data_IF_313329313884
#
_entry.id   IF_313329313884
#
_cell.length_a   1.000
_cell.length_b   1.000
_cell.length_c   1.000
_cell.angle_alpha   90.00
_cell.angle_beta   90.00
_cell.angle_gamma   90.00
#
_symmetry.space_group_name_H-M   'P 1'
#
loop_
_entity.id
_entity.type
_entity.pdbx_description
1 polymer ?
#
# COMPACT_ATOMS: atom_id res chain seq x y z
N UNK A 1 -13.50 26.74 -2.64
CA UNK A 1 -13.80 25.68 -1.37
C UNK A 1 -14.99 24.39 -2.31
N UNK A 2 -14.41 23.38 -2.52
CA UNK A 2 -15.38 22.54 -3.66
C UNK A 2 -15.73 21.23 -3.48
N UNK A 3 -16.76 20.91 -3.53
CA UNK A 3 -16.92 19.08 -3.19
C UNK A 3 -16.15 18.35 -3.85
N UNK A 4 -15.74 17.48 -3.04
CA UNK A 4 -14.87 16.02 -2.78
C UNK A 4 -15.97 14.70 -2.80
N UNK A 5 -16.36 14.22 -4.54
CA UNK A 5 -16.91 13.08 -4.20
C UNK A 5 -15.85 12.07 -4.34
N UNK A 6 -16.09 11.06 -3.43
CA UNK A 6 -15.27 9.90 -3.46
C UNK A 6 -16.75 8.87 -2.84
N UNK A 7 -16.48 7.94 -3.69
CA UNK A 7 -18.25 6.86 -3.07
C UNK A 7 -16.98 5.44 -3.31
N UNK A 8 -16.93 4.91 -2.08
CA UNK A 8 -17.01 3.37 -1.89
C UNK A 8 -17.88 2.24 -2.32
N UNK A 9 -18.33 1.18 -3.24
CA UNK A 9 -18.85 0.51 -3.23
C UNK A 9 -18.57 -0.92 -2.76
N UNK A 10 -19.41 -1.57 -2.06
CA UNK A 10 -18.97 -2.96 -1.30
C UNK A 10 -19.71 -3.78 -2.26
N UNK A 11 -19.49 -4.48 -3.10
CA UNK A 11 -19.90 -5.56 -4.30
C UNK A 11 -20.49 -7.19 -3.80
N UNK A 12 -19.33 -7.32 -3.12
CA UNK A 12 -19.08 -8.77 -2.59
C UNK A 12 -17.96 -8.49 -1.03
N UNK A 13 -17.85 -9.73 -0.50
CA UNK A 13 -17.31 -10.19 1.14
C UNK A 13 -15.88 -10.07 -0.03
N UNK A 14 -14.99 -9.41 -0.05
CA UNK A 14 -13.72 -9.31 -0.28
C UNK A 14 -13.31 -8.35 -1.64
N UNK A 15 -14.64 -7.74 -2.37
CA UNK A 15 -14.26 -7.23 -3.41
C UNK A 15 -14.97 -5.55 -3.59
N UNK A 16 -14.23 -4.68 -2.92
CA UNK A 16 -14.45 -3.38 -3.35
C UNK A 16 -14.35 -2.32 -4.40
N UNK A 17 -15.13 -1.20 -4.55
CA UNK A 17 -14.81 -0.67 -5.72
C UNK A 17 -14.66 1.01 -4.85
N UNK A 18 -13.48 1.45 -5.01
CA UNK A 18 -13.51 2.95 -5.10
C UNK A 18 -13.39 3.87 -6.34
N UNK A 19 -14.46 4.68 -6.43
CA UNK A 19 -14.83 5.47 -7.45
C UNK A 19 -14.75 7.16 -6.61
N UNK A 20 -13.45 7.80 -7.50
CA UNK A 20 -13.39 9.25 -6.84
C UNK A 20 -12.94 9.98 -8.44
N UNK A 21 -12.96 11.29 -7.96
CA UNK A 21 -12.56 12.19 -9.28
C UNK A 21 -11.37 11.26 -10.29
N UNK A 22 -10.15 11.01 -9.70
CA UNK A 22 -9.39 10.39 -10.55
C UNK A 22 -9.64 9.24 -11.55
N UNK A 23 -10.43 8.39 -11.30
CA UNK A 23 -10.82 7.31 -11.82
C UNK A 23 -11.90 6.48 -10.69
N UNK A 24 -11.96 4.94 -11.55
CA UNK A 24 -12.46 4.06 -11.02
C UNK A 24 -11.57 3.05 -10.16
N UNK A 25 -11.02 2.53 -9.17
CA UNK A 25 -9.87 1.60 -8.65
C UNK A 25 -11.31 0.23 -8.03
N UNK A 26 -10.52 -0.92 -8.41
CA UNK A 26 -11.23 -1.97 -7.71
C UNK A 26 -9.97 -2.89 -7.03
N UNK A 27 -10.74 -3.26 -5.70
CA UNK A 27 -9.54 -4.53 -4.82
C UNK A 27 -10.20 -5.70 -4.66
N UNK A 28 -9.93 -6.50 -4.99
CA UNK A 28 -10.39 -8.10 -4.73
C UNK A 28 -9.37 -8.67 -3.93
N UNK A 29 -9.71 -9.49 -2.88
CA UNK A 29 -9.08 -10.62 -2.47
C UNK A 29 -9.49 -10.43 -0.45
N UNK A 30 -9.15 -11.55 0.03
CA UNK A 30 -9.31 -11.76 1.97
C UNK A 30 -7.68 -10.98 1.88
N UNK A 31 -7.14 -10.97 3.33
CA UNK A 31 -6.53 -10.65 3.88
C UNK A 31 -5.31 -10.98 3.90
N UNK A 32 -4.39 -10.98 3.25
CA UNK A 32 -3.17 -11.94 2.87
C UNK A 32 -2.94 -12.33 1.40
N UNK A 33 -4.36 -11.84 0.69
CA UNK A 33 -3.95 -12.18 -0.44
C UNK A 33 -4.73 -11.06 -1.35
N UNK A 34 -4.85 -9.62 -1.46
CA UNK A 34 -6.00 -8.67 -2.18
C UNK A 34 -4.98 -8.04 -3.17
N UNK A 35 -5.52 -8.04 -4.60
CA UNK A 35 -5.26 -7.17 -5.34
C UNK A 35 -6.11 -6.08 -5.54
N UNK A 36 -5.43 -4.78 -6.30
CA UNK A 36 -5.72 -3.57 -5.67
C UNK A 36 -5.57 -3.12 -7.31
N UNK A 37 -6.53 -2.91 -8.41
CA UNK A 37 -6.36 -2.06 -8.98
C UNK A 37 -6.89 -0.90 -9.63
N UNK A 38 -6.36 0.35 -10.27
CA UNK A 38 -6.70 1.54 -10.00
C UNK A 38 -6.40 2.41 -11.28
N UNK A 39 -6.12 3.68 -11.04
CA UNK A 39 -5.94 4.65 -11.72
C UNK A 39 -4.12 4.85 -11.46
N UNK A 40 -3.77 4.09 -10.26
CA UNK A 40 -2.08 4.28 -10.47
C UNK A 40 -1.72 3.07 -10.81
N UNK A 41 -2.28 1.90 -11.29
CA UNK A 41 -1.86 0.85 -11.95
C UNK A 41 -2.26 -0.69 -10.90
N UNK A 42 -1.56 -1.56 -11.05
CA UNK A 42 -2.42 -2.86 -10.17
C UNK A 42 -1.00 -3.26 -9.33
N UNK A 43 -1.66 -3.56 -7.98
CA UNK A 43 -1.21 -4.10 -6.89
C UNK A 43 -1.59 -5.09 -6.33
N UNK A 44 -0.54 -6.43 -6.31
CA UNK A 44 -0.54 -7.51 -5.32
C UNK A 44 -0.55 -7.22 -4.00
N UNK A 45 -1.30 -7.49 -3.28
CA UNK A 45 -0.77 -7.90 -1.67
C UNK A 45 -0.85 -9.47 -1.76
N UNK A 46 0.36 -10.18 -0.87
CA UNK A 46 0.09 -11.47 -0.65
C UNK A 46 0.95 -11.38 0.42
N UNK A 47 0.36 -12.26 1.99
CA UNK A 47 0.66 -12.19 2.77
C UNK A 47 0.60 -12.80 3.76
N UNK A 48 1.28 -13.60 4.41
CA UNK A 48 1.18 -14.61 5.55
C UNK A 48 1.15 -14.26 6.90
N UNK A 49 -0.45 -14.38 6.93
CA UNK A 49 -1.07 -13.79 8.24
C UNK A 49 -0.35 -14.28 10.00
N UNK A 50 0.39 -13.88 10.33
CA UNK A 50 0.89 -14.32 11.74
C UNK A 50 2.34 -13.84 11.82
N UNK A 51 2.78 -14.00 10.24
CA UNK A 51 4.39 -14.34 10.21
C UNK A 51 5.36 -13.20 10.12
N UNK A 52 4.75 -11.71 10.15
CA UNK A 52 4.72 -10.73 9.68
C UNK A 52 5.85 -10.83 7.98
N UNK A 53 5.75 -11.57 7.41
CA UNK A 53 5.60 -11.86 5.97
C UNK A 53 5.18 -11.48 4.74
N UNK A 54 5.02 -9.86 4.45
CA UNK A 54 4.19 -9.47 3.59
C UNK A 54 4.58 -9.33 2.11
N UNK A 55 4.49 -9.87 1.14
CA UNK A 55 4.98 -9.11 -0.15
C UNK A 55 4.08 -8.59 -0.69
N UNK A 56 4.73 -7.51 -1.31
CA UNK A 56 4.02 -6.47 -2.12
C UNK A 56 4.48 -6.32 -3.97
N UNK A 57 3.57 -6.06 -4.55
CA UNK A 57 3.96 -6.38 -6.23
C UNK A 57 3.19 -5.21 -6.61
N UNK A 58 3.93 -4.39 -7.72
CA UNK A 58 3.16 -3.48 -8.30
C UNK A 58 3.66 -3.90 -9.73
N UNK A 59 2.49 -4.41 -10.28
CA UNK A 59 1.82 -4.90 -11.89
C UNK A 59 1.67 -4.55 -12.47
N UNK A 60 1.74 -2.38 -12.98
CA UNK A 60 1.48 -2.00 -13.72
C UNK A 60 3.11 -1.18 -14.24
N UNK A 61 4.24 -1.72 -13.84
CA UNK A 61 5.74 -1.26 -14.77
C UNK A 61 5.93 -2.45 -15.35
N UNK A 62 6.01 -2.07 -16.82
CA UNK A 62 6.47 -2.67 -17.97
C UNK A 62 7.95 -3.08 -18.05
N UNK A 63 8.46 -4.04 -17.67
CA UNK A 63 9.36 -5.12 -17.54
C UNK A 63 10.53 -3.99 -16.82
N UNK A 64 10.78 -3.79 -15.60
CA UNK A 64 12.16 -3.09 -15.68
C UNK A 64 12.22 -3.89 -13.92
N UNK A 65 12.74 -4.91 -13.67
CA UNK A 65 13.25 -5.26 -12.57
C UNK A 65 14.01 -4.23 -11.60
N UNK A 66 13.86 -3.66 -9.97
CA UNK A 66 14.82 -3.34 -9.31
C UNK A 66 14.01 -2.77 -8.18
N UNK A 67 14.33 -3.50 -7.14
CA UNK A 67 13.72 -3.14 -6.12
C UNK A 67 13.50 -1.66 -5.51
N UNK A 68 12.67 -1.15 -4.80
CA UNK A 68 13.15 -0.25 -3.82
C UNK A 68 11.28 -0.52 -3.25
N UNK A 69 11.79 0.05 -1.88
CA UNK A 69 11.14 0.47 -0.95
C UNK A 69 9.84 0.07 -0.20
N UNK A 70 9.88 -0.47 0.97
CA UNK A 70 8.82 -0.79 1.71
C UNK A 70 8.99 0.63 2.58
N UNK A 71 8.26 1.49 2.04
CA UNK A 71 7.65 2.73 3.15
C UNK A 71 6.62 2.13 4.19
N UNK A 72 7.26 1.87 5.02
CA UNK A 72 6.63 1.38 6.26
C UNK A 72 6.98 1.21 7.61
N UNK A 73 8.43 1.52 8.57
CA UNK A 73 8.73 1.48 9.94
C UNK A 73 8.76 2.49 10.24
N UNK A 74 8.40 3.53 11.03
CA UNK A 74 8.87 4.22 11.97
C UNK A 74 10.44 4.37 12.66
N UNK A 75 11.35 5.37 12.22
CA UNK A 75 12.34 5.65 13.45
C UNK A 75 12.09 6.51 14.51
N UNK A 76 12.27 6.12 14.93
CA UNK A 76 11.98 7.05 16.57
C UNK A 76 12.74 8.00 16.53
N UNK A 77 12.73 9.47 17.71
CA UNK A 77 13.46 10.29 17.45
C UNK A 77 15.17 10.24 18.47
N UNK A 78 15.54 11.17 17.90
CA UNK A 78 17.61 11.55 17.97
C UNK A 78 17.04 12.05 19.91
N UNK A 79 17.22 11.06 20.63
CA UNK A 79 17.61 11.75 22.29
C UNK A 79 18.79 11.02 22.37
N UNK A 80 20.01 11.19 22.46
CA UNK A 80 21.01 10.98 23.27
C UNK A 80 22.42 10.58 22.32
N UNK A 81 22.54 11.67 21.35
CA UNK A 81 24.08 11.40 20.94
C UNK A 81 25.18 12.44 21.04
N UNK A 82 24.90 13.11 22.07
CA UNK A 82 25.65 14.45 22.54
C UNK A 82 26.56 13.55 23.58
N UNK A 83 26.45 12.10 24.09
CA UNK A 83 27.71 11.58 25.10
C UNK A 83 28.43 10.85 24.10
N UNK A 84 28.53 10.70 22.55
CA UNK A 84 29.59 10.14 21.28
C UNK A 84 30.71 11.23 21.07
N UNK A 85 30.78 12.59 21.58
CA UNK A 85 31.37 13.30 20.73
C UNK A 85 32.83 13.80 21.73
N UNK A 86 32.73 13.10 23.23
CA UNK A 86 33.52 13.06 24.56
C UNK A 86 34.30 12.30 25.01
N UNK A 87 34.54 11.06 23.99
CA UNK A 87 35.87 9.79 24.33
C UNK A 87 37.14 10.36 22.99
#
# INVERSE_FOLDING_TARGET
MGFRFQRRITLAPGIRLNLSKRGLGLSVGPRGASLSVGPRGVHGHAGIPGTGLAYRQKLNARSRSAGRGSSGAGRASPAGSLEALLA
#
